data_IF_555426079488
#
_entry.id   IF_555426079488
#
_cell.length_a   1.000
_cell.length_b   1.000
_cell.length_c   1.000
_cell.angle_alpha   90.00
_cell.angle_beta   90.00
_cell.angle_gamma   90.00
#
_symmetry.space_group_name_H-M   'P 1'
#
loop_
_entity.id
_entity.type
_entity.pdbx_description
1 polymer ?
#
# COMPACT_ATOMS: atom_id res chain seq x y z
N UNK A 1 3.61 15.43 -22.98
CA UNK A 1 2.29 14.87 -23.02
C UNK A 1 2.35 15.02 -21.46
N UNK A 2 1.43 15.17 -20.66
CA UNK A 2 1.31 15.19 -19.34
C UNK A 2 0.67 13.85 -19.08
N UNK A 3 1.26 12.82 -18.48
CA UNK A 3 0.43 11.25 -18.21
C UNK A 3 0.59 10.55 -16.73
N UNK A 4 -0.27 9.65 -16.63
CA UNK A 4 -0.37 9.11 -15.13
C UNK A 4 -0.93 7.65 -15.56
N UNK A 5 0.08 6.38 -16.10
CA UNK A 5 -0.40 5.61 -16.15
C UNK A 5 0.05 4.46 -15.31
N UNK A 6 -1.30 3.85 -14.50
CA UNK A 6 -1.02 2.29 -14.15
C UNK A 6 -0.48 0.92 -14.44
N UNK A 7 0.40 0.33 -14.08
CA UNK A 7 1.38 -0.50 -14.36
C UNK A 7 0.46 -1.78 -13.51
N UNK A 8 -0.18 -2.55 -14.10
CA UNK A 8 -0.27 -3.94 -13.19
C UNK A 8 0.94 -4.90 -12.62
N UNK A 9 1.32 -4.71 -11.64
CA UNK A 9 2.56 -5.35 -11.33
C UNK A 9 3.03 -7.05 -11.44
N UNK A 10 1.88 -7.48 -11.30
CA UNK A 10 1.42 -9.33 -11.40
C UNK A 10 1.90 -9.54 -10.31
N UNK A 11 1.59 -8.79 -9.21
CA UNK A 11 2.03 -9.38 -7.94
C UNK A 11 0.94 -10.73 -7.44
N UNK A 12 1.37 -11.68 -7.46
CA UNK A 12 0.69 -12.89 -6.88
C UNK A 12 -0.73 -13.40 -8.11
N UNK A 13 -1.22 -12.54 -8.27
CA UNK A 13 -1.84 -12.34 -9.84
C UNK A 13 -2.38 -10.58 -10.34
N UNK A 14 -2.51 -10.59 -11.64
CA UNK A 14 -2.94 -9.49 -12.10
C UNK A 14 -4.12 -9.39 -11.56
N UNK A 15 -4.30 -7.78 -11.44
CA UNK A 15 -5.23 -7.18 -10.73
C UNK A 15 -5.03 -6.74 -9.28
N UNK A 16 -4.20 -7.27 -8.61
CA UNK A 16 -3.55 -7.05 -7.22
C UNK A 16 -3.11 -5.78 -6.79
N UNK A 17 -2.03 -5.93 -7.27
CA UNK A 17 -0.59 -4.77 -6.85
C UNK A 17 -0.87 -3.82 -8.17
N UNK A 18 -0.50 -2.19 -8.15
CA UNK A 18 -0.19 -1.66 -9.37
C UNK A 18 0.81 -0.66 -8.89
N UNK A 19 1.64 0.13 -9.69
CA UNK A 19 2.41 1.08 -9.74
C UNK A 19 2.20 1.83 -10.54
N UNK A 20 2.86 3.65 -10.91
CA UNK A 20 2.39 4.37 -11.40
C UNK A 20 3.91 4.76 -12.19
N UNK A 21 3.56 4.98 -13.72
CA UNK A 21 4.30 6.05 -14.21
C UNK A 21 3.93 7.37 -14.84
N UNK A 22 4.34 8.02 -14.31
CA UNK A 22 4.38 9.63 -14.37
C UNK A 22 5.65 10.28 -15.17
N UNK A 23 4.57 11.03 -16.20
CA UNK A 23 5.55 11.40 -17.30
C UNK A 23 5.31 12.51 -17.31
N UNK A 24 6.05 13.75 -17.85
CA UNK A 24 5.86 15.06 -17.93
C UNK A 24 7.24 15.35 -19.00
N UNK A 25 6.64 15.57 -20.70
CA UNK A 25 7.38 15.91 -21.88
C UNK A 25 8.37 14.85 -21.50
N UNK A 26 9.87 14.57 -21.42
CA UNK A 26 10.48 13.81 -21.36
C UNK A 26 11.12 13.30 -20.46
N UNK A 27 10.64 13.31 -19.10
CA UNK A 27 10.75 13.02 -18.07
C UNK A 27 9.71 12.29 -16.89
N UNK A 28 10.46 11.35 -16.44
CA UNK A 28 9.30 10.16 -15.70
C UNK A 28 9.55 10.09 -14.67
N UNK A 29 9.07 9.51 -13.39
CA UNK A 29 8.95 9.64 -11.87
C UNK A 29 7.64 7.99 -11.81
N UNK A 30 8.09 7.21 -11.12
CA UNK A 30 8.12 5.84 -10.69
C UNK A 30 6.96 6.37 -9.45
N UNK A 31 6.28 6.05 -9.37
CA UNK A 31 5.14 5.75 -7.49
C UNK A 31 4.80 4.32 -7.57
N UNK A 32 5.19 4.14 -6.32
CA UNK A 32 5.44 2.86 -6.07
C UNK A 32 6.58 2.06 -7.16
N UNK A 33 7.24 1.12 -6.44
CA UNK A 33 8.18 0.23 -7.47
C UNK A 33 7.78 -1.42 -6.89
N UNK A 34 7.18 -1.62 -6.24
CA UNK A 34 6.27 -2.87 -5.82
C UNK A 34 7.40 -4.51 -5.53
N UNK A 35 7.14 -5.73 -6.31
CA UNK A 35 8.45 -6.47 -6.01
C UNK A 35 9.74 -6.57 -7.19
N UNK A 36 10.54 -7.41 -6.75
CA UNK A 36 11.42 -6.91 -7.95
C UNK A 36 10.84 -7.70 -9.08
N UNK A 37 9.88 -8.67 -9.21
CA UNK A 37 9.22 -9.32 -10.43
C UNK A 37 8.26 -8.38 -11.48
N UNK A 38 7.67 -7.17 -10.92
CA UNK A 38 7.38 -5.93 -11.43
C UNK A 38 8.17 -5.16 -11.62
N UNK A 39 9.65 -5.03 -11.96
CA UNK A 39 10.54 -4.35 -12.15
C UNK A 39 10.88 -4.36 -13.99
N UNK A 40 10.99 -5.77 -14.36
CA UNK A 40 10.19 -5.74 -15.84
C UNK A 40 9.07 -5.20 -16.56
N UNK A 41 8.13 -5.17 -15.80
CA UNK A 41 6.92 -4.22 -16.42
C UNK A 41 7.08 -2.96 -16.64
N UNK A 42 8.11 -2.47 -15.13
CA UNK A 42 8.10 -0.76 -15.15
C UNK A 42 8.68 -0.30 -16.20
N UNK A 43 10.10 -1.41 -16.47
CA UNK A 43 10.96 -0.46 -17.44
C UNK A 43 10.11 -0.77 -18.94
N UNK A 44 9.46 -1.91 -19.53
CA UNK A 44 8.48 -1.84 -20.26
C UNK A 44 8.05 -0.77 -20.62
N UNK A 45 6.89 -0.83 -19.44
CA UNK A 45 5.97 0.23 -19.30
C UNK A 45 6.53 1.84 -20.36
N UNK A 46 7.74 1.92 -19.26
CA UNK A 46 8.66 3.26 -19.54
C UNK A 46 9.19 3.15 -21.29
N UNK A 47 9.72 2.14 -22.00
CA UNK A 47 10.07 1.57 -23.16
C UNK A 47 8.94 2.07 -24.36
N UNK A 48 7.81 1.75 -23.74
CA UNK A 48 6.44 1.92 -24.62
C UNK A 48 6.04 3.50 -24.63
N UNK A 49 6.36 3.96 -23.80
CA UNK A 49 6.20 5.75 -23.58
C UNK A 49 7.18 6.37 -24.44
N UNK A 50 8.18 5.55 -25.37
CA UNK A 50 9.36 6.53 -25.82
C UNK A 50 10.64 6.73 -24.75
N UNK A 51 10.37 6.92 -23.77
CA UNK A 51 11.23 7.14 -22.84
C UNK A 51 12.70 6.16 -22.08
N UNK A 52 14.04 6.47 -22.17
CA UNK A 52 14.84 6.17 -21.97
C UNK A 52 14.85 5.92 -20.20
N UNK A 53 15.83 5.08 -19.60
CA UNK A 53 16.11 4.74 -18.42
C UNK A 53 16.61 6.66 -17.63
N UNK A 54 17.07 6.94 -18.19
CA UNK A 54 17.99 7.88 -18.10
C UNK A 54 16.61 9.61 -18.16
N UNK A 55 15.85 9.42 -18.55
CA UNK A 55 14.44 10.12 -18.07
C UNK A 55 13.88 9.76 -16.72
N UNK A 56 14.11 8.77 -16.33
CA UNK A 56 13.57 8.77 -14.36
C UNK A 56 14.28 9.35 -13.26
N UNK A 57 13.39 10.69 -13.00
CA UNK A 57 14.21 11.28 -12.19
C UNK A 57 13.89 10.88 -10.48
N UNK A 58 12.73 10.45 -10.28
CA UNK A 58 12.54 10.33 -9.02
C UNK A 58 11.45 8.47 -9.03
N UNK A 59 12.39 7.88 -7.85
CA UNK A 59 11.37 6.60 -7.97
C UNK A 59 10.98 6.35 -6.06
N UNK A 60 9.75 6.61 -6.38
CA UNK A 60 9.04 7.32 -5.00
C UNK A 60 8.30 5.86 -4.24
N UNK A 61 8.76 5.74 -3.21
CA UNK A 61 7.46 4.58 -2.43
C UNK A 61 7.07 5.47 -1.38
N UNK A 62 5.84 4.87 -1.31
CA UNK A 62 4.96 5.55 -0.03
C UNK A 62 5.06 4.69 1.23
N UNK A 63 5.52 3.58 1.17
CA UNK A 63 6.18 2.90 2.43
C UNK A 63 6.95 1.82 2.01
N UNK A 64 7.74 0.78 3.17
CA UNK A 64 8.72 -0.13 2.75
C UNK A 64 8.36 -1.50 2.94
N UNK A 65 6.97 -1.83 2.99
CA UNK A 65 6.66 -3.14 2.79
C UNK A 65 7.02 -3.74 1.52
N UNK A 66 7.02 -4.77 1.43
CA UNK A 66 8.42 -5.31 0.20
C UNK A 66 7.23 -5.66 -1.25
N UNK A 67 5.82 -5.34 -1.08
CA UNK A 67 4.73 -5.41 -2.17
C UNK A 67 4.71 -3.93 -2.79
N UNK A 68 5.79 -2.94 -2.26
CA UNK A 68 5.43 -1.60 -2.38
C UNK A 68 6.93 -0.90 -2.44
N UNK A 69 7.63 -1.72 -2.09
CA UNK A 69 9.02 -1.19 -1.90
C UNK A 69 9.98 -2.36 -2.36
N UNK A 70 10.17 -3.06 -3.01
CA UNK A 70 10.63 -4.11 -2.89
C UNK A 70 11.79 -4.41 -4.18
N UNK A 71 11.02 -3.98 -5.46
CA UNK A 71 11.96 -3.91 -6.06
C UNK A 71 12.63 -2.10 -6.49
N UNK A 72 12.89 -1.78 -5.48
CA UNK A 72 13.16 -0.28 -5.18
C UNK A 72 14.94 -0.31 -5.65
N UNK A 73 15.66 -1.54 -4.96
CA UNK A 73 16.79 -1.11 -5.31
C UNK A 73 17.47 -1.96 -7.04
N UNK A 74 16.30 -3.01 -7.30
CA UNK A 74 16.74 -3.29 -8.91
C UNK A 74 16.15 -2.43 -9.60
N UNK A 75 15.39 -1.47 -9.61
CA UNK A 75 14.95 -0.35 -10.55
C UNK A 75 15.71 0.51 -10.18
N UNK A 76 16.05 0.96 -9.52
CA UNK A 76 17.16 2.20 -9.28
C UNK A 76 18.79 1.84 -9.86
N UNK A 77 19.13 0.23 -10.20
CA UNK A 77 20.09 0.06 -10.63
C UNK A 77 20.11 0.33 -12.18
N UNK A 78 18.67 0.37 -12.68
CA UNK A 78 18.73 0.74 -14.44
C UNK A 78 18.67 2.07 -14.53
N UNK A 79 18.14 2.69 -13.53
CA UNK A 79 17.82 4.38 -13.73
C UNK A 79 18.93 4.82 -12.93
N UNK A 80 19.79 5.44 -14.12
CA UNK A 80 21.01 6.29 -13.59
C UNK A 80 21.24 7.64 -12.58
N UNK A 81 19.60 8.12 -13.58
CA UNK A 81 19.79 9.60 -12.94
C UNK A 81 18.58 9.67 -11.52
N UNK A 82 17.71 8.45 -11.67
CA UNK A 82 17.09 8.45 -10.65
C UNK A 82 17.29 9.27 -9.04
N UNK A 83 16.47 9.97 -8.12
CA UNK A 83 16.73 10.00 -6.52
C UNK A 83 15.55 9.23 -6.15
N UNK A 84 15.38 7.97 -4.98
CA UNK A 84 14.64 7.61 -4.19
C UNK A 84 14.10 8.29 -3.35
N UNK A 85 12.78 8.87 -3.23
CA UNK A 85 11.95 9.21 -2.16
C UNK A 85 11.15 8.72 -1.27
N UNK A 86 11.62 8.64 -0.02
CA UNK A 86 10.87 7.76 1.25
C UNK A 86 10.67 8.86 2.67
N UNK A 87 10.20 7.96 2.92
CA UNK A 87 9.84 8.53 4.47
C UNK A 87 10.50 8.52 5.10
N UNK A 88 11.22 9.66 5.97
CA UNK A 88 12.59 9.30 6.70
C UNK A 88 12.60 8.19 8.00
N UNK A 89 11.75 7.54 8.08
CA UNK A 89 11.42 6.45 8.79
C UNK A 89 11.40 5.13 8.37
N UNK A 90 11.67 5.33 6.81
CA UNK A 90 11.00 4.08 5.67
C UNK A 90 12.80 3.95 5.46
N UNK A 91 13.45 5.09 5.16
CA UNK A 91 15.12 4.96 4.85
C UNK A 91 15.79 4.67 4.75
N UNK A 92 16.10 4.26 6.49
CA UNK A 92 17.46 3.06 6.93
C UNK A 92 16.99 1.64 6.39
N UNK A 93 15.50 0.97 6.69
CA UNK A 93 15.00 -0.18 5.98
C UNK A 93 15.52 -0.04 4.29
N UNK A 94 15.50 0.78 3.39
CA UNK A 94 16.00 1.10 2.06
C UNK A 94 17.25 0.47 1.70
N UNK A 95 18.21 1.37 2.78
CA UNK A 95 19.11 1.42 2.55
C UNK A 95 19.99 0.04 3.11
N UNK A 96 19.56 -0.26 4.26
CA UNK A 96 19.80 -1.72 4.87
C UNK A 96 18.73 -2.42 5.27
N UNK A 97 18.42 -3.19 3.76
CA UNK A 97 17.18 -4.10 3.99
C UNK A 97 17.26 -5.87 4.54
N UNK A 98 18.30 -5.98 5.54
CA UNK A 98 18.32 -7.00 6.41
C UNK A 98 17.68 -7.31 7.11
N UNK A 99 16.74 -5.95 7.91
CA UNK A 99 16.03 -6.52 9.18
C UNK A 99 14.62 -7.23 8.76
N UNK A 100 13.83 -6.06 7.40
CA UNK A 100 13.31 -6.37 6.42
C UNK A 100 13.11 -7.53 6.21
N UNK A 101 14.04 -8.09 5.16
CA UNK A 101 14.39 -8.99 4.67
C UNK A 101 14.00 -10.91 5.90
N UNK A 102 14.61 -9.96 7.13
CA UNK A 102 14.63 -11.28 8.24
C UNK A 102 13.13 -11.02 8.63
N UNK A 103 12.40 -10.07 8.80
CA UNK A 103 11.09 -10.14 9.75
C UNK A 103 10.58 -10.97 8.66
N UNK A 104 10.16 -10.99 7.57
CA UNK A 104 9.54 -11.53 6.05
C UNK A 104 9.98 -12.37 6.00
N UNK A 105 11.13 -13.31 6.36
CA UNK A 105 11.00 -14.71 6.13
C UNK A 105 11.25 -15.26 7.40
N UNK A 106 10.76 -14.58 8.45
CA UNK A 106 10.20 -15.19 9.94
C UNK A 106 8.57 -15.50 9.66
N UNK A 107 7.83 -14.64 8.73
CA UNK A 107 6.41 -14.67 8.64
C UNK A 107 6.21 -15.50 7.46
N UNK A 108 7.01 -15.48 6.08
CA UNK A 108 6.26 -16.50 5.06
C UNK A 108 7.30 -17.60 4.81
N UNK A 109 7.92 -17.42 5.74
CA UNK A 109 8.95 -19.06 5.32
C UNK A 109 10.44 -18.50 4.37
N UNK A 110 11.47 -18.82 4.18
CA UNK A 110 12.87 -18.52 3.25
C UNK A 110 12.16 -18.83 1.51
N UNK A 111 11.96 -19.72 1.37
CA UNK A 111 11.09 -19.96 -0.28
C UNK A 111 10.17 -19.10 -0.50
N UNK A 112 9.64 -19.10 0.20
CA UNK A 112 8.19 -18.57 0.07
C UNK A 112 8.58 -17.04 -0.29
N UNK A 113 9.15 -16.05 0.55
CA UNK A 113 10.21 -14.77 0.77
C UNK A 113 10.48 -14.93 -0.44
N UNK A 114 11.56 -15.62 -0.92
CA UNK A 114 12.15 -15.39 -2.50
C UNK A 114 11.22 -15.79 -3.64
N UNK A 115 10.20 -16.34 -3.57
CA UNK A 115 8.99 -16.57 -4.53
C UNK A 115 8.20 -15.44 -4.70
N UNK A 116 7.75 -14.95 -3.88
CA UNK A 116 7.54 -13.39 -3.78
C UNK A 116 8.12 -11.93 -4.17
N UNK A 117 9.01 -12.08 -3.63
CA UNK A 117 9.81 -10.96 -3.88
C UNK A 117 11.24 -10.76 -4.48
N UNK A 118 11.58 -12.25 -4.59
CA UNK A 118 13.40 -12.21 -4.93
C UNK A 118 14.21 -11.83 -3.82
N UNK A 119 15.53 -10.93 -4.67
CA UNK A 119 16.59 -10.44 -4.08
C UNK A 119 16.31 -9.42 -3.76
N UNK A 120 16.33 -9.13 -2.32
CA UNK A 120 16.06 -7.37 -2.10
C UNK A 120 17.55 -6.83 -2.00
N UNK A 121 17.67 -5.91 -3.33
CA UNK A 121 18.69 -5.13 -3.39
C UNK A 121 18.62 -3.71 -2.37
N UNK A 122 20.06 -3.01 -1.83
CA UNK A 122 19.97 -2.37 -0.85
C UNK A 122 19.55 -0.74 -1.57
N UNK A 123 19.33 0.31 -1.29
CA UNK A 123 19.41 1.40 -2.20
C UNK A 123 20.73 2.22 -1.69
N UNK A 124 21.57 2.75 -2.63
CA UNK A 124 22.49 2.94 -1.68
C UNK A 124 22.44 4.66 -1.67
N UNK A 125 23.03 4.92 -0.07
CA UNK A 125 22.25 6.15 0.67
C UNK A 125 22.31 7.63 0.48
N UNK A 126 22.96 7.94 -0.46
CA UNK A 126 23.17 9.13 -1.27
C UNK A 126 22.05 9.19 -2.96
N UNK A 127 21.78 8.34 -3.04
CA UNK A 127 20.43 8.11 -3.99
C UNK A 127 19.08 8.22 -2.94
N UNK A 128 19.07 8.18 -1.39
CA UNK A 128 18.09 8.50 -1.00
C UNK A 128 17.68 10.06 -0.62
N UNK A 129 16.52 10.67 -0.68
CA UNK A 129 15.74 11.66 0.07
C UNK A 129 15.14 11.51 0.76
N UNK A 130 14.82 11.94 1.84
CA UNK A 130 13.86 11.73 2.70
C UNK A 130 13.12 13.29 2.33
N UNK A 131 11.93 12.84 2.87
CA UNK A 131 10.49 13.52 2.39
C UNK A 131 9.48 14.06 3.87
N UNK A 132 9.72 15.19 4.00
CA UNK A 132 8.89 15.40 5.41
C UNK A 132 7.97 15.71 5.76
N UNK A 133 6.82 15.80 6.49
CA UNK A 133 5.25 16.26 6.59
C UNK A 133 5.29 17.13 5.65
N UNK A 134 4.37 17.49 4.94
CA UNK A 134 4.08 18.82 4.23
C UNK A 134 4.91 19.17 3.19
N UNK A 135 5.94 18.73 3.12
CA UNK A 135 7.20 18.92 2.04
C UNK A 135 6.52 18.83 0.87
N UNK A 136 7.18 20.15 -0.04
CA UNK A 136 6.31 20.30 -1.61
C UNK A 136 8.08 19.79 -2.42
N UNK A 137 7.17 19.43 -3.77
CA UNK A 137 8.47 18.96 -4.88
C UNK A 137 7.93 19.46 -6.03
N UNK A 138 8.48 20.75 -6.29
CA UNK A 138 8.14 21.17 -8.01
C UNK A 138 8.76 19.72 -8.73
N UNK A 139 7.95 19.79 -9.60
CA UNK A 139 8.41 18.63 -10.90
C UNK A 139 7.81 18.92 -12.18
N UNK A 140 8.46 19.64 -13.20
CA UNK A 140 8.00 19.08 -14.12
C UNK A 140 6.82 20.46 -14.05
N UNK A 141 5.48 20.10 -14.64
CA UNK A 141 4.11 21.50 -14.58
C UNK A 141 3.24 21.07 -13.24
N UNK A 142 3.91 20.06 -12.44
CA UNK A 142 3.13 20.01 -10.93
C UNK A 142 4.38 19.74 -9.82
N UNK A 143 3.27 19.94 -8.54
CA UNK A 143 3.99 20.17 -7.47
C UNK A 143 2.96 19.06 -6.84
N UNK A 144 4.38 18.24 -6.30
CA UNK A 144 4.05 16.86 -5.45
C UNK A 144 4.08 17.33 -3.64
N UNK A 145 2.95 17.17 -3.34
CA UNK A 145 2.72 17.35 -1.81
C UNK A 145 2.75 15.91 -0.81
N UNK A 146 3.97 16.16 0.24
CA UNK A 146 4.36 14.46 0.47
C UNK A 146 3.41 14.79 1.97
N UNK A 147 2.41 13.70 2.56
CA UNK A 147 1.68 14.15 4.06
C UNK A 147 1.70 12.89 4.10
N UNK A 148 2.47 12.92 5.65
CA UNK A 148 2.67 11.96 6.37
C UNK A 148 1.25 11.19 7.09
N UNK A 149 1.36 9.75 6.65
CA UNK A 149 0.11 8.96 7.25
C UNK A 149 0.61 8.33 8.18
N UNK A 150 -0.40 7.75 9.02
CA UNK A 150 0.07 6.81 9.89
C UNK A 150 -1.62 5.95 10.15
N UNK A 151 -1.14 4.75 10.82
CA UNK A 151 -2.60 3.71 11.34
C UNK A 151 -2.13 2.66 10.49
N UNK A 152 -1.51 2.40 8.93
CA UNK A 152 -1.26 1.41 8.93
C UNK A 152 0.08 0.82 8.96
N UNK A 153 1.30 1.80 8.87
CA UNK A 153 2.88 1.86 8.76
C UNK A 153 3.01 3.12 9.69
N UNK A 154 3.86 3.16 10.90
CA UNK A 154 4.35 4.21 10.94
C UNK A 154 5.83 5.25 10.31
N UNK A 155 5.73 4.56 8.89
CA UNK A 155 6.87 5.25 7.89
C UNK A 155 5.88 5.57 6.76
N UNK A 156 5.07 5.64 6.73
CA UNK A 156 4.16 5.75 5.73
C UNK A 156 3.75 7.16 5.08
N UNK A 157 3.99 7.80 3.96
CA UNK A 157 2.95 8.72 3.39
C UNK A 157 2.14 8.38 2.36
N UNK A 158 1.37 9.42 2.22
CA UNK A 158 0.55 9.90 0.63
C UNK A 158 1.12 11.25 0.12
N UNK A 159 1.40 11.20 -1.64
CA UNK A 159 1.39 12.15 -2.15
C UNK A 159 0.41 12.50 -3.04
N UNK A 160 0.44 13.38 -2.55
CA UNK A 160 -0.66 14.70 -3.59
C UNK A 160 -0.08 15.23 -4.85
N UNK A 161 -1.11 15.32 -6.21
CA UNK A 161 -0.35 15.62 -7.35
C UNK A 161 -1.27 16.82 -7.77
N UNK A 162 -0.13 18.03 -7.72
CA UNK A 162 -1.48 19.25 -7.95
C UNK A 162 -2.06 19.19 -9.27
N UNK A 163 -1.38 18.57 -10.36
CA UNK A 163 -1.66 18.55 -11.87
C UNK A 163 -2.76 18.26 -12.08
N UNK A 164 -3.03 16.65 -11.47
CA UNK A 164 -4.57 15.66 -11.70
C UNK A 164 -5.42 15.98 -10.55
N UNK A 165 -5.07 16.78 -9.84
CA UNK A 165 -5.88 17.26 -8.13
C UNK A 165 -6.22 15.72 -7.80
N UNK A 166 -5.41 15.12 -7.74
CA UNK A 166 -5.06 13.19 -7.43
C UNK A 166 -4.31 12.98 -5.97
N UNK A 167 -4.19 11.48 -5.29
CA UNK A 167 -3.61 11.29 -4.47
C UNK A 167 -2.78 10.03 -4.07
N UNK A 168 -2.15 9.58 -4.38
CA UNK A 168 -1.55 7.91 -4.35
C UNK A 168 -1.22 8.12 -3.10
N UNK A 169 -2.03 6.99 -2.27
CA UNK A 169 -2.19 6.62 -1.19
C UNK A 169 -1.58 5.51 -0.33
N UNK A 170 -0.57 4.97 -1.18
CA UNK A 170 -0.19 3.17 -1.00
C UNK A 170 -1.38 2.77 -0.46
N UNK A 171 -1.34 2.06 1.00
CA UNK A 171 -2.61 1.55 2.28
C UNK A 171 -3.25 2.24 2.73
N UNK A 172 -2.84 3.86 2.74
CA UNK A 172 -3.66 4.75 3.94
C UNK A 172 -4.74 4.58 3.39
N UNK A 173 -5.05 4.59 2.25
CA UNK A 173 -6.63 4.52 1.60
C UNK A 173 -6.99 3.15 1.23
N UNK A 174 -6.68 1.54 1.76
CA UNK A 174 -7.45 0.87 1.43
C UNK A 174 -7.16 -0.05 0.02
N UNK A 175 -8.18 -1.03 0.12
CA UNK A 175 -7.56 -2.26 -0.80
C UNK A 175 -8.99 -2.35 -1.13
N UNK A 176 -9.37 -2.95 -2.48
CA UNK A 176 -10.63 -2.25 -3.01
C UNK A 176 -10.53 -2.76 -4.81
N UNK A 177 -9.95 -4.46 -4.75
CA UNK A 177 -9.14 -5.19 -6.18
C UNK A 177 -10.05 -4.76 -7.43
N UNK A 178 -9.78 -5.05 -8.42
CA UNK A 178 -10.38 -5.15 -9.30
C UNK A 178 -11.41 -5.85 -9.70
N UNK A 179 -11.86 -6.80 -9.20
CA UNK A 179 -12.41 -8.08 -8.95
C UNK A 179 -13.80 -7.05 -8.02
N UNK A 180 -14.06 -6.73 -7.58
CA UNK A 180 -14.15 -5.55 -6.71
C UNK A 180 -15.10 -4.13 -7.24
N UNK A 181 -14.93 -3.96 -8.19
CA UNK A 181 -15.38 -2.83 -8.86
C UNK A 181 -16.10 -2.61 -9.63
N UNK A 182 -17.38 -2.22 -9.66
CA UNK A 182 -18.58 -1.93 -10.12
C UNK A 182 -18.95 -0.36 -9.85
N UNK A 183 -18.46 0.48 -10.81
CA UNK A 183 -18.77 2.13 -10.87
C UNK A 183 -19.14 2.59 -8.90
N UNK A 184 -20.40 3.06 -8.59
CA UNK A 184 -20.76 3.25 -7.23
C UNK A 184 -20.77 2.37 -6.53
N UNK A 185 -20.54 1.16 -6.80
CA UNK A 185 -21.10 -0.16 -5.68
C UNK A 185 -19.65 -0.94 -5.93
N UNK A 186 -18.50 0.30 -5.99
CA UNK A 186 -17.36 -0.73 -5.42
C UNK A 186 -16.78 -0.70 -4.57
N UNK A 187 -16.30 -2.24 -4.04
CA UNK A 187 -16.08 -1.70 -2.21
C UNK A 187 -14.44 -1.94 -2.77
N UNK A 188 -14.66 -0.83 -1.23
CA UNK A 188 -13.48 -0.15 -0.68
C UNK A 188 -12.86 -0.85 0.63
N UNK A 189 -12.06 -1.38 1.52
CA UNK A 189 -11.77 -1.80 2.82
C UNK A 189 -10.33 -1.29 2.99
N UNK A 190 -10.22 -1.24 4.47
CA UNK A 190 -8.70 -0.95 4.96
C UNK A 190 -8.41 -2.48 5.43
N UNK A 191 -6.75 -2.32 5.24
CA UNK A 191 -5.65 -2.98 5.62
C UNK A 191 -5.51 -3.02 6.80
N UNK A 192 -5.36 -3.78 7.53
CA UNK A 192 -4.76 -3.88 8.78
C UNK A 192 -4.02 -5.13 9.19
N UNK A 193 -3.21 -5.42 7.94
CA UNK A 193 -2.04 -6.41 7.85
C UNK A 193 -0.61 -6.26 8.74
N UNK A 194 -0.82 -4.91 8.90
CA UNK A 194 1.07 -4.19 9.44
C UNK A 194 0.70 -4.88 11.31
N UNK A 195 1.64 -5.60 12.02
CA UNK A 195 1.65 -5.13 13.02
C UNK A 195 1.44 -4.00 14.11
N UNK A 196 1.63 -2.91 13.33
CA UNK A 196 1.62 -1.34 13.47
C UNK A 196 0.35 -1.17 13.52
N UNK A 197 -0.40 -1.85 12.96
CA UNK A 197 -2.08 -1.15 12.64
C UNK A 197 -2.66 -0.30 13.97
N UNK A 198 -3.03 0.80 13.73
CA UNK A 198 -3.33 1.92 14.89
C UNK A 198 -4.88 2.74 14.20
N UNK A 199 -6.22 2.21 14.73
CA UNK A 199 -7.03 2.38 14.21
C UNK A 199 -7.56 4.37 14.67
N UNK A 200 -7.33 5.04 15.49
CA UNK A 200 -7.08 6.37 15.66
C UNK A 200 -6.44 6.96 15.04
N UNK A 201 -5.14 6.63 14.66
CA UNK A 201 -3.94 7.60 13.39
C UNK A 201 -4.57 7.22 12.60
N UNK A 202 -5.30 5.81 11.84
CA UNK A 202 -5.88 5.26 10.77
C UNK A 202 -6.62 6.23 10.33
N UNK A 203 -8.40 6.30 10.98
CA UNK A 203 -8.89 7.62 10.99
C UNK A 203 -8.58 9.16 10.48
N UNK A 204 -7.86 9.39 11.41
CA UNK A 204 -7.28 10.62 11.61
C UNK A 204 -5.88 11.10 10.00
N UNK A 205 -5.67 10.45 9.37
CA UNK A 205 -4.90 9.88 8.35
C UNK A 205 -5.78 10.20 6.77
N UNK A 206 -7.17 9.16 7.09
CA UNK A 206 -8.18 9.76 5.82
C UNK A 206 -8.62 10.87 5.98
N UNK A 207 -8.65 12.05 6.99
CA UNK A 207 -9.10 12.88 7.26
C UNK A 207 -8.50 13.70 6.50
N UNK A 208 -6.43 13.66 6.65
CA UNK A 208 -5.92 13.79 6.09
C UNK A 208 -5.75 14.14 4.40
N UNK A 209 -6.03 12.91 4.42
CA UNK A 209 -6.63 12.76 2.97
C UNK A 209 -7.30 13.73 1.89
N UNK A 210 -8.68 13.31 2.67
CA UNK A 210 -9.77 14.94 2.53
C UNK A 210 -9.35 16.01 2.67
N UNK A 211 -8.47 16.31 3.32
CA UNK A 211 -7.57 18.03 3.84
C UNK A 211 -7.02 18.31 2.71
N UNK A 212 -6.71 17.43 1.91
CA UNK A 212 -5.45 17.71 0.79
C UNK A 212 -6.65 17.98 -0.30
N UNK A 213 -7.57 17.99 -0.47
CA UNK A 213 -8.62 18.41 -1.66
C UNK A 213 -8.80 17.98 -3.10
N UNK A 214 -8.23 16.67 -2.69
CA UNK A 214 -8.00 15.82 -4.41
C UNK A 214 -9.44 15.34 -4.14
N UNK A 215 -9.74 14.96 -5.43
CA UNK A 215 -10.96 14.50 -6.22
C UNK A 215 -10.97 12.99 -5.96
N UNK A 216 -9.62 12.53 -6.20
CA UNK A 216 -9.80 11.09 -6.19
C UNK A 216 -8.48 10.32 -6.23
N UNK A 217 -8.39 9.10 -6.31
CA UNK A 217 -7.03 8.45 -5.09
C UNK A 217 -6.51 7.53 -5.71
N UNK A 218 -4.68 7.17 -5.93
CA UNK A 218 -4.29 6.04 -7.15
C UNK A 218 -3.66 4.95 -5.70
N UNK A 219 -4.40 4.16 -5.88
CA UNK A 219 -4.57 3.01 -4.98
C UNK A 219 -3.36 2.05 -5.57
N UNK A 220 -2.28 1.63 -4.48
CA UNK A 220 -1.13 0.73 -4.65
C UNK A 220 -1.68 -0.65 -5.57
N UNK A 221 -3.06 -0.93 -4.27
CA UNK A 221 -3.84 -2.13 -4.88
C UNK A 221 -4.91 -1.73 -5.70
N UNK A 222 -4.76 -1.79 -6.85
CA UNK A 222 -5.73 -2.14 -8.36
C UNK A 222 -5.80 -0.45 -8.82
N UNK A 223 -5.25 0.47 -8.39
CA UNK A 223 -5.17 2.25 -9.07
C UNK A 223 -6.02 3.13 -8.94
N UNK A 224 -7.25 3.31 -9.98
CA UNK A 224 -7.69 5.17 -9.98
C UNK A 224 -9.02 4.44 -9.08
N UNK A 225 -9.21 5.72 -8.03
CA UNK A 225 -9.90 5.66 -7.06
C UNK A 225 -10.82 6.79 -7.26
N UNK A 226 -12.37 7.24 -7.99
CA UNK A 226 -12.69 8.45 -8.50
C UNK A 226 -13.47 9.41 -7.42
N UNK A 227 -14.10 8.49 -7.01
CA UNK A 227 -14.98 9.14 -5.77
C UNK A 227 -14.50 8.96 -4.34
N UNK A 228 -13.51 9.95 -3.97
CA UNK A 228 -12.56 9.74 -2.77
C UNK A 228 -13.75 10.20 -1.54
N UNK A 229 -14.27 10.80 -1.62
CA UNK A 229 -15.63 10.91 -0.65
C UNK A 229 -16.42 9.64 -0.56
N UNK A 230 -16.71 9.08 -1.25
CA UNK A 230 -17.35 7.74 -1.02
C UNK A 230 -16.07 6.46 -0.51
N UNK A 231 -15.15 6.54 -1.18
CA UNK A 231 -13.66 5.93 -0.85
C UNK A 231 -13.41 6.14 1.11
N UNK A 232 -13.65 7.64 1.35
CA UNK A 232 -13.15 7.64 2.51
C UNK A 232 -14.44 7.45 3.52
N UNK A 233 -15.63 7.16 3.33
CA UNK A 233 -16.70 6.98 4.25
C UNK A 233 -16.36 5.20 4.24
N UNK A 234 -16.31 4.70 2.98
CA UNK A 234 -16.16 2.87 3.45
C UNK A 234 -14.67 2.89 4.72
N UNK A 235 -13.87 3.64 3.88
CA UNK A 235 -12.28 3.38 5.39
C UNK A 235 -12.68 3.44 6.06
N UNK A 236 -13.77 4.59 6.74
CA UNK A 236 -13.79 5.05 8.31
C UNK A 236 -14.58 3.91 8.67
N UNK A 237 -15.52 3.50 7.65
CA UNK A 237 -16.56 2.16 8.76
C UNK A 237 -15.68 0.99 8.94
N UNK A 238 -15.09 0.89 7.64
CA UNK A 238 -13.88 -0.40 7.49
C UNK A 238 -13.57 -0.75 8.67
N UNK A 239 -12.69 1.53 9.00
CA UNK A 239 -11.48 1.18 10.28
C UNK A 239 -12.09 0.88 11.50
N UNK A 240 -13.57 1.56 11.73
CA UNK A 240 -14.09 1.10 13.01
C UNK A 240 -14.42 -0.01 12.84
N UNK A 241 -15.28 -1.08 11.93
CA UNK A 241 -15.16 -2.35 12.38
C UNK A 241 -13.80 -3.46 13.05
N UNK A 242 -12.64 -3.07 12.02
CA UNK A 242 -11.49 -3.56 12.56
C UNK A 242 -11.35 -3.25 14.26
N UNK A 243 -11.36 -1.74 14.59
CA UNK A 243 -11.36 -1.71 15.86
C UNK A 243 -12.54 -2.14 16.88
N UNK A 244 -13.62 -2.71 16.59
CA UNK A 244 -15.19 -3.45 16.88
C UNK A 244 -14.47 -4.88 17.53
N UNK A 245 -13.68 -5.55 16.50
CA UNK A 245 -13.38 -6.55 16.19
C UNK A 245 -12.26 -6.64 16.83
N UNK A 246 -11.50 -5.77 16.86
CA UNK A 246 -10.33 -6.15 18.30
C UNK A 246 -10.67 -5.53 19.29
N UNK A 247 -11.07 -4.68 20.16
CA UNK A 247 -11.78 -4.34 20.94
C UNK A 247 -12.45 -5.99 22.32
N UNK A 248 -13.25 -6.41 21.14
CA UNK A 248 -14.14 -7.46 21.46
C UNK A 248 -13.96 -8.91 21.54
N UNK A 249 -12.32 -8.69 20.74
CA UNK A 249 -11.29 -10.19 20.77
C UNK A 249 -10.53 -10.01 22.09
N UNK A 250 -10.25 -9.17 22.28
CA UNK A 250 -9.37 -8.42 23.90
C UNK A 250 -10.29 -9.31 25.19
N UNK A 251 -11.68 -8.88 24.86
CA UNK A 251 -12.37 -9.44 26.22
C UNK A 251 -12.59 -11.04 26.15
N UNK A 252 -12.35 -11.62 25.31
CA UNK A 252 -12.60 -12.83 25.08
C UNK A 252 -11.47 -14.13 25.78
N UNK A 253 -10.18 -13.19 26.21
CA UNK A 253 -9.25 -14.16 26.87
C UNK A 253 -8.23 -14.90 25.85
N UNK A 254 -8.82 -15.13 24.47
CA UNK A 254 -8.61 -15.80 23.75
C UNK A 254 -6.50 -15.72 23.20
N UNK A 255 -6.01 -16.61 22.98
CA UNK A 255 -4.54 -16.36 22.81
C UNK A 255 -4.53 -17.55 21.27
N UNK A 256 -3.08 -17.54 20.75
CA UNK A 256 -2.87 -17.83 19.05
C UNK A 256 -3.77 -18.04 18.89
N UNK A 257 -3.60 -19.36 17.64
CA UNK A 257 -4.29 -20.02 17.27
C UNK A 257 -6.05 -19.60 17.05
N UNK A 258 -6.85 -19.61 18.48
CA UNK A 258 -8.06 -19.37 18.80
C UNK A 258 -8.64 -18.01 18.84
N UNK A 259 -7.55 -16.99 18.91
CA UNK A 259 -7.23 -15.86 18.67
C UNK A 259 -7.84 -15.34 17.13
N UNK A 260 -6.19 -15.76 16.54
CA UNK A 260 -6.48 -15.57 15.02
C UNK A 260 -7.86 -16.02 14.66
N UNK A 261 -8.29 -17.80 15.01
CA UNK A 261 -9.29 -17.50 14.15
C UNK A 261 -10.70 -17.17 14.66
N UNK A 262 -10.61 -16.61 15.73
CA UNK A 262 -11.45 -15.54 16.24
C UNK A 262 -12.02 -14.19 15.09
N UNK A 263 -11.10 -13.54 14.92
CA UNK A 263 -10.49 -12.34 14.05
C UNK A 263 -11.25 -12.73 12.91
N UNK A 264 -10.87 -13.67 12.08
CA UNK A 264 -10.86 -14.02 10.65
C UNK A 264 -12.08 -14.11 10.86
N UNK A 265 -13.03 -15.39 11.48
CA UNK A 265 -14.43 -14.93 11.25
C UNK A 265 -14.72 -14.11 11.20
N UNK A 266 -14.62 -13.21 12.02
CA UNK A 266 -15.31 -11.67 12.05
C UNK A 266 -14.67 -10.52 10.86
N UNK A 267 -13.46 -10.74 10.74
CA UNK A 267 -13.28 -9.82 9.04
C UNK A 267 -13.65 -10.64 8.15
N UNK A 268 -13.80 -11.64 7.71
CA UNK A 268 -14.56 -12.46 6.65
C UNK A 268 -16.25 -12.21 6.89
N UNK A 269 -17.04 -12.11 7.70
CA UNK A 269 -17.77 -11.83 7.92
C UNK A 269 -18.87 -10.61 7.26
N UNK A 270 -17.73 -9.63 7.88
CA UNK A 270 -17.53 -7.77 7.33
C UNK A 270 -17.60 -8.07 6.38
N UNK A 271 -16.43 -8.48 5.64
CA UNK A 271 -16.41 -8.25 3.48
C UNK A 271 -17.22 -8.83 3.17
N UNK A 272 -17.96 -9.92 3.53
CA UNK A 272 -19.13 -10.91 3.07
C UNK A 272 -19.90 -9.91 2.68
N UNK A 273 -20.52 -9.21 4.60
CA UNK A 273 -21.31 -8.75 4.39
C UNK A 273 -21.33 -7.25 3.58
N UNK A 274 -20.20 -6.57 3.36
CA UNK A 274 -20.36 -5.49 2.46
C UNK A 274 -19.98 -5.69 1.09
N UNK A 275 -19.48 -7.03 0.34
CA UNK A 275 -19.89 -7.41 -0.98
C UNK A 275 -21.40 -7.60 -1.10
N UNK A 276 -22.37 -8.21 -0.17
CA UNK A 276 -23.60 -8.73 -0.09
C UNK A 276 -24.49 -7.36 -0.48
N UNK A 277 -23.82 -6.15 0.28
CA UNK A 277 -25.01 -5.28 0.47
C UNK A 277 -25.15 -4.52 -0.50
N UNK A 278 -23.72 -4.36 -1.84
CA UNK A 278 -23.01 -3.58 -2.62
C UNK A 278 -23.52 -4.52 -3.93
N UNK A 279 -23.59 -5.84 -3.52
CA UNK A 279 -24.64 -6.64 -5.10
C UNK A 279 -23.22 -7.04 -5.84
N UNK A 280 -22.03 -6.69 -5.05
CA UNK A 280 -20.85 -7.78 -6.05
C UNK A 280 -20.98 -9.10 -5.79
N UNK A 281 -20.45 -9.41 -7.44
CA UNK A 281 -20.49 -10.61 -7.71
C UNK A 281 -19.32 -11.59 -6.13
N UNK A 282 -19.54 -12.91 -6.00
CA UNK A 282 -19.32 -13.47 -4.92
C UNK A 282 -18.95 -14.98 -5.21
N UNK A 283 -17.87 -15.51 -6.08
CA UNK A 283 -18.22 -17.07 -6.50
C UNK A 283 -16.61 -17.58 -6.05
N UNK A 284 -16.24 -18.32 -6.43
CA UNK A 284 -14.49 -19.31 -6.00
C UNK A 284 -13.94 -18.23 -6.12
N UNK A 285 -13.74 -17.26 -6.96
CA UNK A 285 -12.49 -16.46 -6.99
C UNK A 285 -12.46 -15.54 -6.04
N UNK A 286 -13.79 -14.40 -5.77
CA UNK A 286 -14.08 -13.82 -4.87
C UNK A 286 -13.99 -13.77 -3.14
N UNK A 287 -14.43 -15.12 -3.11
CA UNK A 287 -14.71 -16.37 -2.35
C UNK A 287 -12.75 -16.39 -1.48
N UNK A 288 -11.68 -16.79 -2.12
CA UNK A 288 -10.28 -16.94 -2.36
C UNK A 288 -9.71 -15.72 -1.78
N UNK A 289 -10.07 -14.51 -2.18
CA UNK A 289 -9.67 -13.38 -1.99
C UNK A 289 -9.97 -12.79 -0.72
N UNK A 290 -11.53 -13.10 -0.27
CA UNK A 290 -11.60 -12.69 1.03
C UNK A 290 -10.85 -13.38 2.25
N UNK A 291 -10.96 -14.96 1.89
CA UNK A 291 -10.39 -15.45 2.45
C UNK A 291 -8.96 -15.06 2.85
N UNK A 292 -7.98 -14.96 1.97
CA UNK A 292 -6.71 -14.43 2.36
C UNK A 292 -6.50 -13.47 2.94
N UNK A 293 -7.71 -11.97 2.69
CA UNK A 293 -7.52 -10.91 2.79
C UNK A 293 -8.03 -10.88 4.86
N UNK A 294 -8.73 -11.55 4.84
CA UNK A 294 -9.15 -12.04 6.24
C UNK A 294 -8.13 -12.66 7.37
N UNK A 295 -7.81 -13.64 6.80
CA UNK A 295 -6.86 -14.44 7.59
C UNK A 295 -5.56 -13.26 7.87
N UNK A 296 -5.12 -13.22 7.24
CA UNK A 296 -4.04 -11.80 7.32
C UNK A 296 -4.73 -10.46 7.93
N UNK A 297 -5.63 -9.92 7.67
CA UNK A 297 -6.30 -8.92 8.59
C UNK A 297 -6.20 -9.26 10.43
N UNK A 298 -6.70 -10.71 10.21
CA UNK A 298 -6.83 -11.28 11.42
C UNK A 298 -5.56 -11.64 12.35
N UNK A 299 -4.60 -11.90 11.67
CA UNK A 299 -3.42 -12.02 12.01
C UNK A 299 -2.66 -10.56 12.48
N UNK A 300 -2.92 -9.39 11.64
CA UNK A 300 -2.68 -8.51 12.13
C UNK A 300 -3.10 -8.10 13.53
N UNK A 301 -4.46 -8.31 13.50
CA UNK A 301 -5.22 -8.00 14.99
C UNK A 301 -5.13 -8.89 16.03
N UNK A 302 -4.53 -10.14 15.84
CA UNK A 302 -4.41 -11.09 16.96
C UNK A 302 -3.12 -10.74 17.52
N UNK A 303 -1.95 -10.48 16.70
CA UNK A 303 -0.53 -10.19 16.89
C UNK A 303 -0.64 -8.64 17.91
N UNK A 304 -1.34 -7.79 17.60
CA UNK A 304 -1.50 -6.47 17.96
C UNK A 304 -1.99 -6.96 19.49
N UNK A 305 -2.88 -7.63 19.78
CA UNK A 305 -3.51 -7.61 21.04
C UNK A 305 -2.53 -8.69 21.88
N UNK A 306 -1.95 -9.47 21.51
CA UNK A 306 -0.47 -10.51 21.91
C UNK A 306 0.51 -9.27 22.63
N UNK A 307 0.24 -8.12 22.16
CA UNK A 307 1.93 -7.29 22.11
C UNK A 307 1.32 -6.41 22.94
N UNK A 308 0.07 -6.14 22.86
CA UNK A 308 -0.44 -5.03 24.03
C UNK A 308 -0.83 -6.11 25.60
N UNK A 309 -0.86 -6.90 25.53
CA UNK A 309 -1.19 -7.67 27.03
C UNK A 309 0.35 -8.49 27.39
N UNK A 310 1.30 -8.18 26.92
CA UNK A 310 2.81 -8.40 26.91
C UNK A 310 3.13 -7.18 27.63
N UNK A 311 2.92 -5.99 27.22
CA UNK A 311 3.34 -4.60 27.90
C UNK A 311 2.70 -4.38 28.90
N UNK A 312 1.89 -5.13 29.85
CA UNK A 312 0.73 -4.99 30.83
C UNK A 312 1.44 -5.50 31.67
N UNK A 313 2.47 -6.74 31.42
CA UNK A 313 2.75 -7.40 32.71
C UNK A 313 4.50 -7.35 32.85
#
# INVERSE_FOLDING_TARGET
MEKIRTIDCGYVESGLACAYLVIDGDRATFVENNTNFAVPLLLDALKEEGLGFDAVDYIIITHVHLDHAGGTGELLSHCPNATVLSHPKASPHLIDPSRLIKSSIQVYGEENFYKLYGEIKPVPKERVRNMNDGEELSWGKRTFKFVHTKGHANHHFCIYDSLTNGIFTGDTFGLGYTLFRKDKDSLLYPSTTPTDFDAEEALLSIDKILGTGADKAYLTHFGVWEDIRSGASQMKEGIIAMKNIWTSAIKTGFEGETLVAFCETRVRSYLENQIRIRKLPFGEKEERFIGFDAQINAQGIAFKIERSRKSVK
#
